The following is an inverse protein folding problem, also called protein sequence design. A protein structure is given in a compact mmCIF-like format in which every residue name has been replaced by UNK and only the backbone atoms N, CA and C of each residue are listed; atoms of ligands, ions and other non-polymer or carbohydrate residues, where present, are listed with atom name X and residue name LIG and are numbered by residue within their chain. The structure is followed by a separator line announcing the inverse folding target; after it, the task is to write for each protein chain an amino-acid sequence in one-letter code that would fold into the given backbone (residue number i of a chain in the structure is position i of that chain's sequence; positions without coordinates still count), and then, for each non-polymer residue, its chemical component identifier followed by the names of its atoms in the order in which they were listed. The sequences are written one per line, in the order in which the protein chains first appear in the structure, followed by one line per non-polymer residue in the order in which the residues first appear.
data_IF_334575748809
#
_entry.id   IF_334575748809
#
_cell.length_a   1.000
_cell.length_b   1.000
_cell.length_c   1.000
_cell.angle_alpha   90.00
_cell.angle_beta   90.00
_cell.angle_gamma   90.00
#
_symmetry.space_group_name_H-M   'P 1'
#
loop_
_entity.id
_entity.type
_entity.pdbx_description
1 polymer ?
#
# COMPACT_ATOMS: atom_id res chain seq x y z
N UNK A 1 -11.51 6.76 12.11
CA UNK A 1 -10.30 6.00 11.55
C UNK A 1 -9.48 6.78 10.49
N UNK A 2 -8.10 7.52 10.87
CA UNK A 2 -7.41 7.83 9.74
C UNK A 2 -6.36 6.39 9.33
N UNK A 3 -6.30 6.21 8.11
CA UNK A 3 -5.78 4.67 7.45
C UNK A 3 -4.94 5.17 6.46
N UNK A 4 -3.56 4.47 6.46
CA UNK A 4 -2.90 4.02 4.71
C UNK A 4 -3.61 3.16 4.43
N UNK A 5 -4.05 3.44 2.53
CA UNK A 5 -4.51 2.12 2.16
C UNK A 5 -3.01 1.34 1.29
N UNK A 6 -3.00 0.03 1.31
CA UNK A 6 -1.07 -0.73 0.86
C UNK A 6 -2.15 -0.75 -0.87
N UNK A 7 -1.53 -0.03 -1.84
CA UNK A 7 -1.82 0.10 -3.05
C UNK A 7 -0.84 -0.43 -4.12
N UNK A 8 -1.76 -1.57 -4.63
CA UNK A 8 -0.97 -1.98 -6.25
C UNK A 8 -1.06 -1.40 -7.57
N UNK A 9 -2.22 -0.98 -7.36
CA UNK A 9 -2.69 -0.25 -8.67
C UNK A 9 -4.06 -1.23 -9.31
N UNK A 10 -3.81 -2.54 -8.33
CA UNK A 10 -5.22 -3.62 -9.20
C UNK A 10 -6.22 -3.39 -8.75
N UNK A 11 -7.20 -4.08 -9.39
CA UNK A 11 -8.83 -4.54 -8.83
C UNK A 11 -8.95 -4.60 -7.08
N UNK A 12 -8.12 -5.25 -6.48
CA UNK A 12 -8.64 -5.72 -5.20
C UNK A 12 -7.96 -4.78 -4.23
N UNK A 13 -6.87 -3.76 -4.31
CA UNK A 13 -6.41 -2.70 -3.67
C UNK A 13 -7.58 -1.46 -4.57
N UNK A 14 -7.89 -1.36 -5.22
CA UNK A 14 -9.12 -0.19 -5.92
C UNK A 14 -10.51 -0.70 -4.39
N UNK A 15 -10.93 -1.97 -4.12
CA UNK A 15 -11.95 -2.56 -3.86
C UNK A 15 -11.36 -2.86 -2.19
N UNK A 16 -10.67 -2.35 -1.56
CA UNK A 16 -10.09 -2.27 0.10
C UNK A 16 -10.17 -0.70 -0.40
N UNK A 17 -9.85 0.06 -0.86
CA UNK A 17 -9.96 1.37 -0.73
C UNK A 17 -11.54 1.91 -0.81
N UNK A 18 -12.46 1.34 -1.72
CA UNK A 18 -13.36 1.76 -1.92
C UNK A 18 -14.47 1.10 -1.09
N UNK A 19 -14.10 -0.11 -0.37
CA UNK A 19 -15.29 -0.31 0.84
C UNK A 19 -14.23 0.66 2.70
N UNK A 20 -13.04 0.94 2.66
CA UNK A 20 -12.49 1.31 3.62
C UNK A 20 -13.27 2.97 3.67
N UNK A 21 -13.65 3.59 2.66
CA UNK A 21 -14.64 4.90 2.21
C UNK A 21 -15.70 4.66 2.71
N UNK A 22 -16.37 3.68 2.24
CA UNK A 22 -18.01 3.08 2.43
C UNK A 22 -18.35 2.74 4.21
N UNK A 23 -17.07 2.49 4.92
CA UNK A 23 -17.29 1.90 6.19
C UNK A 23 -16.68 3.63 6.76
N UNK A 24 -16.84 4.46 6.34
CA UNK A 24 -16.50 5.81 7.53
C UNK A 24 -14.22 5.78 7.88
N UNK A 25 -13.64 4.91 7.17
CA UNK A 25 -12.47 5.10 7.17
C UNK A 25 -12.37 6.22 6.72
N UNK A 26 -10.77 7.03 7.02
CA UNK A 26 -10.05 8.23 5.99
C UNK A 26 -8.66 7.81 5.76
N UNK A 27 -8.53 7.59 4.41
CA UNK A 27 -7.77 7.32 3.74
C UNK A 27 -6.78 8.50 3.77
N UNK A 28 -5.82 8.52 4.29
CA UNK A 28 -5.21 9.81 4.01
C UNK A 28 -4.18 9.53 3.20
N UNK A 29 -3.44 8.31 2.98
CA UNK A 29 -2.66 8.67 1.40
C UNK A 29 -2.53 6.83 1.00
N UNK A 30 -2.14 6.91 -0.16
CA UNK A 30 -2.07 5.49 -0.57
C UNK A 30 -0.24 5.21 -0.60
N UNK A 31 -0.09 3.85 0.36
CA UNK A 31 1.65 3.52 0.06
C UNK A 31 1.43 2.03 -0.96
N UNK A 32 2.70 2.67 -1.97
CA UNK A 32 3.23 1.84 -2.95
C UNK A 32 4.75 1.49 -2.75
N UNK A 33 4.74 -0.17 -2.80
CA UNK A 33 6.11 -0.71 -2.70
C UNK A 33 6.89 -1.38 -4.32
N UNK A 34 7.02 -0.48 -5.52
CA UNK A 34 7.20 -0.57 -6.59
C UNK A 34 8.64 -1.47 -6.46
N UNK A 35 8.70 -2.37 -7.53
CA UNK A 35 9.82 -3.76 -7.64
C UNK A 35 11.52 -2.62 -8.22
N UNK A 36 12.44 -2.53 -7.71
CA UNK A 36 13.79 -1.99 -7.95
C UNK A 36 13.97 -2.30 -9.85
N UNK A 37 14.71 -1.56 -10.65
CA UNK A 37 14.72 -1.43 -11.75
C UNK A 37 15.91 -2.77 -12.02
N UNK A 38 15.50 -3.94 -13.30
CA UNK A 38 15.88 -4.98 -13.13
C UNK A 38 15.61 -6.23 -12.81
N UNK A 39 14.98 -5.88 -11.36
CA UNK A 39 14.09 -7.28 -11.11
C UNK A 39 12.87 -7.19 -11.69
N UNK A 40 12.54 -8.25 -12.54
CA UNK A 40 10.96 -8.35 -13.06
C UNK A 40 9.93 -7.92 -12.01
N UNK A 41 8.93 -7.02 -12.91
CA UNK A 41 7.87 -6.35 -12.05
C UNK A 41 7.06 -7.28 -10.81
N UNK A 42 6.84 -7.07 -9.71
CA UNK A 42 6.78 -7.75 -8.37
C UNK A 42 5.15 -7.57 -9.10
N UNK A 43 4.78 -6.41 -8.74
CA UNK A 43 3.43 -5.40 -9.03
C UNK A 43 2.62 -5.89 -10.52
N UNK A 44 2.27 -6.93 -11.04
CA UNK A 44 0.98 -6.50 -11.99
C UNK A 44 2.44 -5.98 -13.35
N UNK A 45 3.01 -5.78 -13.27
CA UNK A 45 4.12 -5.32 -14.69
C UNK A 45 4.16 -3.99 -14.76
N UNK A 46 3.31 -3.29 -13.69
CA UNK A 46 3.01 -1.73 -13.78
C UNK A 46 4.07 -0.62 -14.19
N UNK A 47 4.17 0.34 -14.91
CA UNK A 47 5.42 0.87 -14.67
C UNK A 47 4.86 2.35 -13.41
N UNK A 48 5.65 2.48 -12.27
CA UNK A 48 5.67 3.30 -11.35
C UNK A 48 4.83 4.62 -11.51
N UNK A 49 4.48 4.92 -12.77
CA UNK A 49 4.16 6.61 -13.39
C UNK A 49 2.75 6.23 -13.24
N UNK A 50 2.55 5.09 -13.93
CA UNK A 50 1.17 4.74 -13.72
C UNK A 50 0.17 4.66 -12.28
N UNK A 51 0.85 4.20 -11.51
CA UNK A 51 0.27 4.32 -10.17
C UNK A 51 0.20 5.64 -9.57
N UNK A 52 1.47 6.36 -10.14
CA UNK A 52 1.33 8.53 -9.58
C UNK A 52 0.30 9.07 -10.01
N UNK A 53 -0.47 8.30 -11.18
CA UNK A 53 -1.31 8.83 -12.35
C UNK A 53 -2.44 8.51 -11.50
N UNK A 54 -2.61 7.10 -10.93
CA UNK A 54 -3.87 6.58 -10.59
C UNK A 54 -4.14 7.41 -9.00
N UNK A 55 -3.23 7.65 -8.55
CA UNK A 55 -2.97 8.50 -6.78
C UNK A 55 -3.56 9.82 -7.36
N UNK A 56 -3.15 10.38 -8.42
CA UNK A 56 -3.44 11.51 -8.48
C UNK A 56 -5.42 11.67 -9.45
N UNK A 57 -5.55 10.81 -9.72
CA UNK A 57 -7.35 10.57 -9.93
C UNK A 57 -8.21 10.36 -8.87
N UNK A 58 -7.20 9.50 -8.06
CA UNK A 58 -8.36 9.20 -6.59
C UNK A 58 -8.06 11.04 -5.69
N UNK A 59 -7.39 11.72 -6.33
CA UNK A 59 -6.93 12.43 -4.89
C UNK A 59 -6.31 12.45 -3.92
N UNK A 60 -5.98 11.40 -3.51
CA UNK A 60 -5.16 10.88 -2.42
C UNK A 60 -3.60 10.95 -3.03
N UNK A 61 -2.83 11.76 -1.61
CA UNK A 61 -1.21 11.55 -1.41
C UNK A 61 -0.90 9.92 -1.55
N UNK A 62 0.29 9.54 -2.56
CA UNK A 62 0.74 8.87 -2.55
C UNK A 62 2.87 8.77 -2.39
N UNK A 63 2.97 7.51 -1.24
CA UNK A 63 4.12 7.25 -1.11
C UNK A 63 4.83 6.49 -1.86
N UNK A 64 5.23 6.57 -2.90
CA UNK A 64 5.89 5.44 -3.57
C UNK A 64 7.59 5.41 -2.88
N UNK A 65 7.58 3.56 -2.35
CA UNK A 65 9.24 3.23 -2.48
C UNK A 65 9.80 2.31 -3.38
N UNK A 66 10.88 1.50 -2.91
CA UNK A 66 11.73 0.94 -3.94
C UNK A 66 12.22 -0.36 -3.14
N UNK A 67 12.29 -1.71 -3.54
CA UNK A 67 12.44 -2.40 -2.81
C UNK A 67 12.80 -3.98 -3.82
N UNK A 68 14.29 -4.42 -3.02
CA UNK A 68 14.30 -6.26 -3.79
C UNK A 68 13.72 -6.69 -2.77
N UNK A 69 13.47 -8.61 -3.00
CA UNK A 69 12.28 -9.07 -2.34
C UNK A 69 12.36 -9.21 -1.14
N UNK A 70 14.08 -9.27 -0.63
CA UNK A 70 14.72 -9.74 0.75
C UNK A 70 14.63 -8.18 1.58
N UNK A 71 14.26 -7.38 0.96
CA UNK A 71 14.39 -5.83 1.19
C UNK A 71 12.57 -5.40 1.49
N UNK A 72 11.77 -5.98 1.37
CA UNK A 72 10.41 -5.02 0.82
C UNK A 72 9.95 -5.54 2.10
N UNK A 73 9.92 -6.28 3.28
CA UNK A 73 9.15 -6.09 4.61
C UNK A 73 9.58 -4.91 5.35
N UNK A 74 11.20 -4.78 5.31
CA UNK A 74 12.08 -3.73 5.74
C UNK A 74 11.57 -2.21 5.40
N UNK A 75 11.30 -2.38 4.28
CA UNK A 75 10.92 -0.97 3.38
C UNK A 75 9.68 -0.61 3.80
N UNK A 76 8.55 -1.46 3.83
CA UNK A 76 7.46 -1.36 3.65
C UNK A 76 7.18 -0.74 5.35
N UNK A 77 7.83 -1.46 6.94
CA UNK A 77 7.87 -0.94 7.89
C UNK A 77 8.41 -0.07 8.09
N UNK A 78 9.24 0.72 7.23
CA UNK A 78 9.93 1.82 7.67
C UNK A 78 9.09 2.78 6.92
N UNK A 79 7.99 2.49 6.25
CA UNK A 79 7.18 3.87 5.22
C UNK A 79 5.95 3.80 6.15
N UNK A 80 5.52 2.84 6.67
CA UNK A 80 4.48 2.53 7.32
C UNK A 80 4.77 3.34 8.82
N UNK A 81 5.96 3.08 9.62
CA UNK A 81 6.46 4.18 10.68
C UNK A 81 6.21 5.93 10.38
N UNK A 82 7.12 6.05 9.26
CA UNK A 82 7.42 7.57 8.89
C UNK A 82 6.02 8.06 8.48
N UNK A 83 4.80 7.27 7.63
CA UNK A 83 3.94 7.80 7.56
C UNK A 83 2.89 8.48 8.53
N UNK A 84 3.02 7.04 9.41
CA UNK A 84 2.30 7.21 11.11
C UNK A 84 2.98 8.30 12.08
N UNK A 85 3.83 8.55 12.09
CA UNK A 85 4.54 9.82 12.69
C UNK A 85 4.38 10.70 11.90
N UNK A 86 4.06 11.05 11.07
CA UNK A 86 4.11 12.08 10.25
C UNK A 86 2.34 12.73 10.05
N UNK A 87 1.30 11.77 9.56
CA UNK A 87 0.13 11.56 8.86
C UNK A 87 -0.79 11.16 10.27
N UNK A 88 -0.24 10.72 11.83
CA UNK A 88 -1.14 10.10 12.88
C UNK A 88 -1.93 9.26 12.64
N UNK A 89 -1.92 8.16 11.75
CA UNK A 89 -2.53 7.11 10.93
C UNK A 89 -2.70 6.07 12.21
N UNK A 90 -3.85 5.42 12.06
CA UNK A 90 -4.10 4.46 13.36
C UNK A 90 -4.17 2.57 12.73
N UNK A 91 -4.19 2.85 11.05
CA UNK A 91 -4.09 1.31 10.56
C UNK A 91 -3.69 1.49 9.01
N UNK A 92 -3.89 0.15 8.44
CA UNK A 92 -3.53 -0.03 7.51
C UNK A 92 -4.74 -0.58 6.63
N UNK A 93 -5.31 -0.86 5.75
CA UNK A 93 -6.22 -1.37 4.64
C UNK A 93 -5.57 -2.26 4.07
N UNK A 94 -5.33 -3.45 3.63
CA UNK A 94 -4.72 -4.37 2.54
C UNK A 94 -5.64 -4.91 1.36
N UNK A 95 -5.29 -4.96 0.65
CA UNK A 95 -6.26 -5.84 -0.27
C UNK A 95 -5.95 -6.75 -0.81
N UNK A 96 -5.50 -8.02 0.15
CA UNK A 96 -5.50 -9.24 -0.19
C UNK A 96 -6.37 -10.08 0.42
N UNK A 97 -6.96 -11.15 -0.58
CA UNK A 97 -7.89 -11.86 -0.71
C UNK A 97 -7.62 -13.39 -0.98
N UNK A 98 -6.58 -13.76 -1.01
CA UNK A 98 -6.38 -15.19 -1.37
C UNK A 98 -5.59 -16.31 0.34
N UNK A 99 -4.80 -16.01 0.29
CA UNK A 99 -3.72 -16.46 1.27
C UNK A 99 -4.00 -16.44 2.67
N UNK A 100 -3.94 -17.62 3.41
CA UNK A 100 -3.94 -17.33 4.72
C UNK A 100 -2.45 -16.72 5.11
N UNK A 101 -1.20 -17.10 4.38
CA UNK A 101 0.16 -16.34 4.87
C UNK A 101 -0.02 -14.90 4.63
N UNK A 102 -0.49 -14.37 3.65
CA UNK A 102 -1.05 -12.89 3.41
C UNK A 102 -1.28 -12.48 4.38
N UNK A 103 -2.46 -12.97 5.17
CA UNK A 103 -2.74 -12.43 6.08
C UNK A 103 -2.19 -12.48 7.59
N UNK A 104 -1.20 -13.52 7.58
CA UNK A 104 -0.70 -13.39 8.63
C UNK A 104 0.36 -12.06 8.57
N UNK A 105 1.29 -12.26 7.62
CA UNK A 105 1.71 -11.43 7.17
C UNK A 105 1.79 -9.82 7.43
N UNK A 106 0.20 -9.47 7.21
CA UNK A 106 -0.55 -8.08 7.38
C UNK A 106 -1.13 -8.02 8.74
N UNK A 107 -1.12 -9.19 9.48
CA UNK A 107 -1.44 -9.13 10.95
C UNK A 107 0.31 -8.49 11.43
N UNK A 108 0.95 -9.60 11.46
CA UNK A 108 2.58 -9.37 11.45
C UNK A 108 3.58 -8.31 11.41
N UNK A 109 3.29 -7.39 10.26
CA UNK A 109 3.82 -6.79 9.73
C UNK A 109 3.16 -5.08 10.47
N UNK A 110 1.81 -5.15 11.36
CA UNK A 110 1.17 -3.94 12.07
C UNK A 110 1.63 -4.14 13.46
N UNK A 111 1.97 -5.49 14.01
CA UNK A 111 2.81 -5.39 15.39
C UNK A 111 3.21 -4.39 15.34
#
# INVERSE_FOLDING_TARGET
MRVIVSWSGGKDSCLSLYRALKNGLEPVCLLNIATQAGEGFRVHGLDPRIIVDQARALDLPIVQRTASWETYERVFKEAVKEIKRRLGVEGVVFGDIFLEEHRRWTIETCE
#
